data_IF_529386028090
#
_entry.id   IF_529386028090
#
_cell.length_a   1.000
_cell.length_b   1.000
_cell.length_c   1.000
_cell.angle_alpha   90.00
_cell.angle_beta   90.00
_cell.angle_gamma   90.00
#
_symmetry.space_group_name_H-M   'P 1'
#
loop_
_entity.id
_entity.type
_entity.pdbx_description
1 polymer ?
#
# COMPACT_ATOMS: atom_id res chain seq x y z
N UNK A 1 23.44 -9.02 21.08
CA UNK A 1 24.23 -8.47 21.78
C UNK A 1 23.60 -8.13 22.80
N UNK A 2 22.48 -7.96 23.52
CA UNK A 2 22.11 -7.66 24.95
C UNK A 2 21.24 -8.77 25.65
N UNK A 3 20.59 -9.65 24.42
CA UNK A 3 20.11 -11.26 24.95
C UNK A 3 21.04 -12.05 25.68
N UNK A 4 21.92 -12.01 24.89
CA UNK A 4 23.01 -13.34 25.63
C UNK A 4 23.74 -12.43 26.76
N UNK A 5 23.91 -10.94 27.06
CA UNK A 5 24.16 -10.83 28.18
C UNK A 5 23.37 -10.80 29.54
N UNK A 6 22.19 -10.88 28.95
CA UNK A 6 20.87 -11.32 30.16
C UNK A 6 20.71 -12.42 30.30
N UNK A 7 21.47 -13.79 29.55
CA UNK A 7 21.23 -15.08 29.74
C UNK A 7 23.00 -15.37 30.47
N UNK A 8 23.64 -14.82 30.43
CA UNK A 8 24.95 -14.79 31.02
C UNK A 8 24.65 -13.87 32.47
N UNK A 9 24.23 -12.93 32.98
CA UNK A 9 23.06 -12.55 33.84
C UNK A 9 22.76 -13.37 35.08
N UNK A 10 21.48 -13.94 34.50
CA UNK A 10 21.01 -15.20 34.68
C UNK A 10 21.47 -16.32 35.43
N UNK A 11 22.19 -16.83 34.48
CA UNK A 11 23.35 -17.55 34.66
C UNK A 11 24.81 -17.77 36.00
N UNK A 12 24.95 -16.62 35.96
CA UNK A 12 25.77 -16.06 37.00
C UNK A 12 25.10 -16.12 38.52
N UNK A 13 23.51 -15.43 38.41
CA UNK A 13 22.49 -15.40 39.20
C UNK A 13 21.92 -16.79 40.26
N UNK A 14 21.86 -17.59 39.20
CA UNK A 14 21.80 -19.06 39.36
C UNK A 14 22.62 -19.94 40.08
N UNK A 15 24.36 -19.61 39.65
CA UNK A 15 24.96 -19.98 39.66
C UNK A 15 25.85 -19.85 41.66
N UNK A 16 25.27 -18.08 42.04
CA UNK A 16 25.82 -17.80 42.58
C UNK A 16 25.01 -18.33 43.63
N UNK A 17 23.46 -18.70 43.21
CA UNK A 17 22.46 -18.92 44.22
C UNK A 17 22.64 -20.10 45.04
N UNK A 18 23.36 -21.49 44.09
CA UNK A 18 23.79 -22.79 44.16
C UNK A 18 24.49 -22.77 45.16
N UNK A 19 25.44 -21.71 45.20
CA UNK A 19 27.08 -21.64 45.90
C UNK A 19 26.56 -21.00 47.30
N UNK A 20 25.93 -20.18 47.54
CA UNK A 20 25.01 -19.87 48.58
C UNK A 20 24.17 -20.77 49.50
N UNK A 21 23.45 -21.92 48.92
CA UNK A 21 22.49 -22.53 49.84
C UNK A 21 23.63 -24.25 50.33
N UNK A 22 24.76 -23.71 50.73
CA UNK A 22 25.72 -24.99 50.40
C UNK A 22 25.91 -24.12 52.21
N UNK A 23 25.86 -23.45 53.60
CA UNK A 23 25.60 -23.15 54.47
C UNK A 23 24.17 -22.83 55.03
N UNK A 24 24.04 -23.84 56.16
CA UNK A 24 22.49 -23.73 56.71
C UNK A 24 22.39 -23.13 57.77
N UNK A 25 21.45 -22.59 58.68
CA UNK A 25 20.05 -22.15 58.12
C UNK A 25 19.41 -20.85 58.34
N UNK A 26 18.51 -20.15 57.38
CA UNK A 26 18.12 -19.09 57.37
C UNK A 26 16.30 -19.47 57.56
N UNK A 27 15.38 -19.89 58.12
CA UNK A 27 14.05 -19.75 58.34
C UNK A 27 13.20 -18.99 57.95
N UNK A 28 12.37 -18.78 56.96
CA UNK A 28 11.70 -17.72 56.87
C UNK A 28 9.79 -18.60 57.20
N UNK A 29 9.13 -18.32 58.32
CA UNK A 29 8.28 -19.25 58.33
C UNK A 29 6.97 -17.67 57.97
N UNK A 30 5.84 -18.38 57.24
CA UNK A 30 5.03 -17.36 56.63
C UNK A 30 3.60 -17.98 57.09
N UNK A 31 3.24 -17.71 58.25
CA UNK A 31 1.97 -18.59 58.47
C UNK A 31 0.46 -17.59 58.87
N UNK A 32 -0.06 -18.80 57.75
CA UNK A 32 -1.93 -17.79 57.52
C UNK A 32 -2.71 -18.85 58.08
N UNK A 33 -3.78 -19.29 58.62
CA UNK A 33 -4.18 -19.90 59.42
C UNK A 33 -5.40 -20.35 58.33
N UNK A 34 -5.23 -21.92 58.30
CA UNK A 34 -4.41 -22.83 58.68
C UNK A 34 -3.49 -23.72 58.05
N UNK A 35 -2.97 -22.57 57.18
CA UNK A 35 -1.73 -23.46 56.05
C UNK A 35 -0.10 -22.75 57.12
N UNK A 36 0.72 -23.55 57.36
CA UNK A 36 2.54 -23.29 58.01
C UNK A 36 2.95 -23.91 56.65
N UNK A 37 3.61 -22.60 56.26
CA UNK A 37 4.63 -23.09 55.17
C UNK A 37 5.71 -22.59 55.78
N UNK A 38 6.57 -23.72 56.07
CA UNK A 38 8.46 -23.21 56.15
C UNK A 38 9.05 -23.28 54.91
N UNK A 39 9.39 -21.93 55.21
CA UNK A 39 10.47 -22.05 53.68
C UNK A 39 11.90 -21.52 54.28
N UNK A 40 12.83 -22.08 53.30
CA UNK A 40 14.12 -21.62 53.61
C UNK A 40 13.92 -20.20 53.00
N UNK A 41 14.98 -19.50 53.63
CA UNK A 41 15.38 -17.99 53.36
C UNK A 41 16.07 -17.67 51.32
N UNK A 42 16.85 -19.26 51.64
CA UNK A 42 17.15 -19.61 50.07
C UNK A 42 16.15 -19.63 49.06
N UNK A 43 15.01 -20.13 49.84
CA UNK A 43 14.07 -20.78 48.78
C UNK A 43 13.58 -19.28 48.59
N UNK A 44 13.09 -18.54 49.57
CA UNK A 44 12.35 -17.23 49.44
C UNK A 44 13.09 -16.31 48.66
N UNK A 45 14.26 -16.12 48.74
CA UNK A 45 15.13 -15.60 48.02
C UNK A 45 15.27 -15.93 46.11
N UNK A 46 15.18 -17.34 45.69
CA UNK A 46 15.04 -17.66 44.40
C UNK A 46 13.58 -17.57 44.22
N UNK A 47 12.66 -17.62 44.95
CA UNK A 47 11.54 -17.45 43.94
C UNK A 47 11.06 -15.85 43.79
N UNK A 48 11.96 -14.83 44.72
CA UNK A 48 11.86 -13.63 44.67
C UNK A 48 12.63 -13.19 42.91
N UNK A 49 13.69 -13.97 42.56
CA UNK A 49 14.56 -14.33 42.06
C UNK A 49 13.98 -13.79 40.85
N UNK A 50 13.57 -15.55 40.24
CA UNK A 50 12.57 -15.80 39.65
C UNK A 50 11.31 -15.18 38.98
N UNK A 51 10.86 -14.55 40.17
CA UNK A 51 9.82 -13.49 39.86
C UNK A 51 9.97 -12.26 39.52
N UNK A 52 10.93 -11.53 39.83
CA UNK A 52 11.75 -10.82 38.79
C UNK A 52 12.17 -10.85 37.72
N UNK A 53 12.62 -11.85 37.15
CA UNK A 53 12.94 -12.44 35.97
C UNK A 53 11.76 -12.78 34.76
N UNK A 54 10.82 -13.38 35.22
CA UNK A 54 9.49 -13.74 35.00
C UNK A 54 8.63 -12.37 34.67
N UNK A 55 8.85 -11.51 36.02
CA UNK A 55 8.19 -10.05 35.52
C UNK A 55 8.91 -9.21 34.11
N UNK A 56 9.98 -9.53 34.47
CA UNK A 56 10.82 -8.18 33.47
C UNK A 56 11.03 -9.05 32.06
N UNK A 57 10.40 -10.26 31.83
CA UNK A 57 10.31 -10.88 30.66
C UNK A 57 8.87 -10.28 29.77
N UNK A 58 8.04 -10.80 30.84
CA UNK A 58 6.89 -10.17 30.61
C UNK A 58 6.19 -9.46 30.22
N UNK A 59 6.76 -8.49 30.55
CA UNK A 59 7.22 -6.20 30.52
C UNK A 59 7.66 -6.39 28.86
N UNK A 60 8.72 -7.15 28.66
CA UNK A 60 9.39 -7.80 27.65
C UNK A 60 8.70 -7.98 25.99
N UNK A 61 7.85 -8.90 26.51
CA UNK A 61 6.91 -9.45 25.48
C UNK A 61 5.68 -8.79 25.55
N UNK A 62 4.96 -8.04 26.27
CA UNK A 62 4.17 -7.15 26.62
C UNK A 62 4.48 -5.88 25.67
N UNK A 63 5.58 -5.68 25.34
CA UNK A 63 6.38 -4.51 24.71
C UNK A 63 6.74 -4.90 23.40
N UNK A 64 6.71 -5.86 23.27
CA UNK A 64 7.04 -6.33 21.61
C UNK A 64 6.00 -6.55 20.71
N UNK A 65 4.93 -7.10 21.62
CA UNK A 65 3.56 -6.90 20.76
C UNK A 65 3.25 -5.97 21.14
N UNK A 66 3.43 -4.91 21.48
CA UNK A 66 3.08 -3.46 21.78
C UNK A 66 3.69 -2.42 20.77
N UNK A 67 4.80 -2.69 20.16
CA UNK A 67 5.78 -1.92 19.25
C UNK A 67 5.32 -2.80 17.81
N UNK A 68 5.35 -3.89 17.77
CA UNK A 68 4.59 -4.42 16.28
C UNK A 68 3.59 -3.81 15.26
N UNK A 69 2.38 -3.50 16.11
CA UNK A 69 1.53 -2.59 14.94
C UNK A 69 1.70 -1.84 14.30
N UNK A 70 2.62 -0.53 14.83
CA UNK A 70 3.20 0.27 13.98
C UNK A 70 4.42 0.01 13.05
N UNK A 71 5.31 -0.36 13.03
CA UNK A 71 6.31 -1.19 12.09
C UNK A 71 5.72 -2.13 10.58
N UNK A 72 4.80 -2.42 11.17
CA UNK A 72 3.62 -3.23 10.70
C UNK A 72 2.49 -2.87 9.27
N UNK A 73 2.48 -1.35 9.62
CA UNK A 73 1.36 -0.71 9.56
C UNK A 73 1.94 -0.34 7.95
N UNK A 74 3.59 0.99 8.50
CA UNK A 74 4.14 1.39 7.96
C UNK A 74 4.76 0.17 6.79
N UNK A 75 5.17 -0.79 6.85
CA UNK A 75 5.86 -1.95 6.00
C UNK A 75 4.38 -2.20 5.11
N UNK A 76 3.07 -2.47 5.69
CA UNK A 76 1.89 -2.64 4.53
C UNK A 76 1.88 -1.51 3.60
N UNK A 77 2.31 -0.33 4.34
CA UNK A 77 1.46 0.70 3.07
C UNK A 77 3.08 0.81 2.12
N UNK A 78 4.08 0.40 2.65
CA UNK A 78 5.43 0.24 1.54
C UNK A 78 5.39 -0.67 0.44
N UNK A 79 4.61 -2.01 0.94
CA UNK A 79 4.24 -2.86 0.15
C UNK A 79 3.34 -3.00 -0.97
N UNK A 80 2.21 -1.68 -0.04
CA UNK A 80 0.69 -1.73 -1.12
C UNK A 80 1.31 -0.71 -1.86
N UNK A 81 2.22 -0.08 -2.15
CA UNK A 81 2.47 0.90 -2.99
C UNK A 81 3.52 0.50 -3.76
N UNK A 82 4.62 -0.58 -3.38
CA UNK A 82 5.56 -1.06 -4.51
C UNK A 82 4.32 -2.36 -5.64
N UNK A 83 3.87 -2.66 -4.62
CA UNK A 83 2.55 -3.30 -5.73
C UNK A 83 1.83 -3.15 -6.77
N UNK A 84 1.49 -1.68 -6.55
CA UNK A 84 0.67 -0.59 -7.17
C UNK A 84 1.21 -0.71 -8.42
N UNK A 85 3.19 0.30 -8.10
CA UNK A 85 3.95 0.51 -9.24
C UNK A 85 4.54 -0.78 -9.92
N UNK A 86 3.96 -1.76 -9.58
CA UNK A 86 4.38 -3.35 -10.19
C UNK A 86 3.73 -3.80 -11.36
N UNK A 87 2.04 -3.50 -10.91
CA UNK A 87 0.99 -3.59 -11.57
C UNK A 87 1.09 -2.21 -12.44
N UNK A 88 1.26 -1.07 -12.30
CA UNK A 88 0.86 -0.26 -13.26
C UNK A 88 1.83 -0.56 -14.17
N UNK A 89 3.12 -0.81 -13.87
CA UNK A 89 4.17 -1.35 -15.12
C UNK A 89 3.51 -2.34 -16.15
N UNK A 90 3.13 -3.81 -15.23
CA UNK A 90 2.58 -4.77 -16.23
C UNK A 90 1.71 -4.02 -16.93
N UNK A 91 0.79 -3.60 -16.54
CA UNK A 91 -0.21 -3.12 -17.49
C UNK A 91 -0.15 -1.60 -18.81
N UNK A 92 1.43 -0.91 -18.41
CA UNK A 92 1.75 -0.35 -19.51
C UNK A 92 2.40 -0.88 -20.31
N UNK A 93 3.34 -2.10 -19.98
CA UNK A 93 3.40 -3.12 -20.92
C UNK A 93 2.99 -4.28 -21.71
N UNK A 94 1.90 -4.21 -20.74
CA UNK A 94 0.61 -4.82 -21.95
C UNK A 94 0.16 -3.96 -22.56
N UNK A 95 -0.17 -2.42 -22.11
CA UNK A 95 -0.77 -1.75 -23.26
C UNK A 95 -0.07 -1.62 -24.99
N UNK A 96 1.20 -1.56 -24.45
CA UNK A 96 2.62 -1.54 -25.65
C UNK A 96 2.70 -2.73 -26.28
N UNK A 97 2.31 -3.92 -25.77
CA UNK A 97 2.21 -5.20 -26.53
C UNK A 97 1.14 -5.59 -27.31
N UNK A 98 0.20 -4.40 -26.87
CA UNK A 98 -1.19 -4.83 -27.66
C UNK A 98 -1.96 -5.62 -27.15
N UNK A 99 -2.16 -6.18 -26.07
CA UNK A 99 -2.21 -6.98 -24.85
C UNK A 99 -3.40 -6.23 -24.09
N UNK A 100 -4.51 -5.74 -24.78
CA UNK A 100 -5.35 -4.81 -24.31
C UNK A 100 -6.31 -5.25 -23.03
N UNK A 101 -6.80 -6.61 -23.12
CA UNK A 101 -7.32 -7.21 -22.03
C UNK A 101 -6.41 -7.27 -21.18
N UNK A 102 -5.61 -7.71 -20.96
CA UNK A 102 -4.06 -7.93 -19.86
C UNK A 102 -4.01 -6.58 -19.07
N UNK A 103 -3.62 -6.04 -19.95
CA UNK A 103 -3.27 -4.34 -20.01
C UNK A 103 -4.42 -3.47 -18.93
N UNK A 104 -5.79 -3.80 -19.04
CA UNK A 104 -7.21 -2.81 -18.56
C UNK A 104 -6.95 -4.26 -17.07
N UNK A 105 -7.08 -5.45 -16.96
CA UNK A 105 -6.56 -6.49 -15.88
C UNK A 105 -5.82 -5.89 -14.86
N UNK A 106 -4.90 -5.71 -15.48
CA UNK A 106 -3.49 -4.87 -14.79
C UNK A 106 -3.41 -3.77 -14.00
N UNK A 107 -4.27 -2.58 -14.67
CA UNK A 107 -4.60 -1.12 -14.16
C UNK A 107 -5.83 -1.25 -13.32
N UNK A 108 -6.75 -1.88 -13.67
CA UNK A 108 -7.84 -2.48 -12.55
C UNK A 108 -7.07 -2.82 -11.55
N UNK A 109 -6.20 -3.59 -11.22
CA UNK A 109 -5.65 -4.02 -10.09
C UNK A 109 -4.53 -2.75 -9.62
N UNK A 110 -3.47 -2.27 -10.01
CA UNK A 110 -3.48 -0.92 -9.34
C UNK A 110 -4.04 -0.03 -8.95
N UNK A 111 -5.45 0.18 -9.98
CA UNK A 111 -6.40 1.24 -9.42
C UNK A 111 -6.92 0.91 -7.64
N UNK A 112 -7.09 -0.33 -7.77
CA UNK A 112 -7.63 -0.79 -6.58
C UNK A 112 -5.94 -0.22 -5.19
N UNK A 113 -4.94 -0.09 -5.88
CA UNK A 113 -4.31 0.11 -4.45
C UNK A 113 -3.46 1.46 -4.68
N UNK A 114 -4.54 2.33 -3.72
CA UNK A 114 -4.39 3.75 -3.39
C UNK A 114 -3.00 5.16 -3.81
N UNK A 115 -1.60 4.09 -4.58
CA UNK A 115 -0.78 5.18 -5.09
C UNK A 115 -0.80 5.13 -6.37
N UNK A 116 -1.73 5.23 -7.47
CA UNK A 116 -1.51 5.33 -8.70
C UNK A 116 -2.29 5.24 -9.54
N UNK A 117 -3.47 5.44 -8.96
CA UNK A 117 -4.76 5.56 -9.22
C UNK A 117 -5.59 6.43 -10.47
N UNK A 118 -4.82 7.49 -10.78
CA UNK A 118 -5.19 8.24 -12.07
C UNK A 118 -4.55 8.08 -13.18
N UNK A 119 -3.11 7.33 -12.87
CA UNK A 119 -2.14 6.49 -14.07
C UNK A 119 -3.30 5.46 -14.36
N UNK A 120 -3.17 4.14 -13.32
CA UNK A 120 -4.39 3.07 -13.83
C UNK A 120 -5.39 3.51 -14.41
N UNK A 121 -6.42 4.29 -13.73
CA UNK A 121 -7.89 4.60 -14.92
C UNK A 121 -7.50 5.54 -16.00
N UNK A 122 -5.96 5.99 -16.41
CA UNK A 122 -6.10 6.75 -17.30
C UNK A 122 -5.89 5.27 -18.42
N UNK A 123 -4.70 4.30 -18.12
CA UNK A 123 -4.45 3.14 -19.01
C UNK A 123 -5.45 2.08 -18.96
N UNK A 124 -6.29 1.69 -18.26
CA UNK A 124 -7.66 1.06 -18.07
C UNK A 124 -8.84 1.95 -19.45
N UNK A 125 -8.43 3.20 -19.23
CA UNK A 125 -9.51 3.92 -20.17
C UNK A 125 -9.37 3.52 -21.12
N UNK A 126 -7.43 3.22 -22.12
CA UNK A 126 -7.43 3.38 -23.14
C UNK A 126 -7.34 1.89 -23.78
N UNK A 127 -6.74 0.80 -22.46
CA UNK A 127 -7.33 -0.39 -22.83
C UNK A 127 -8.65 -0.82 -23.47
N UNK A 128 -9.43 -0.24 -22.65
CA UNK A 128 -10.85 -0.27 -22.61
C UNK A 128 -11.37 0.01 -24.05
N UNK A 129 -10.89 1.47 -24.74
CA UNK A 129 -10.75 2.07 -25.86
C UNK A 129 -10.55 1.06 -27.25
N UNK A 130 -9.73 0.50 -27.02
CA UNK A 130 -9.09 -0.77 -28.11
C UNK A 130 -9.87 -1.77 -28.07
N UNK A 131 -10.48 -2.31 -27.08
CA UNK A 131 -11.50 -2.76 -27.01
C UNK A 131 -12.78 -2.84 -27.34
N UNK A 132 -13.40 -1.76 -27.76
CA UNK A 132 -14.59 -1.06 -28.17
C UNK A 132 -15.44 -1.32 -26.57
N UNK A 133 -15.00 -1.40 -25.65
CA UNK A 133 -15.61 -1.40 -24.49
C UNK A 133 -15.74 0.03 -23.62
N UNK A 134 -16.65 0.69 -24.67
CA UNK A 134 -17.27 2.13 -24.21
C UNK A 134 -17.60 2.51 -22.93
N UNK A 135 -18.29 1.73 -22.92
CA UNK A 135 -18.93 2.20 -21.06
C UNK A 135 -18.07 1.96 -20.25
N UNK A 136 -17.08 0.94 -20.06
CA UNK A 136 -15.81 0.58 -19.30
C UNK A 136 -15.64 1.89 -19.10
N UNK A 137 -14.36 1.98 -20.56
CA UNK A 137 -14.02 3.41 -20.82
C UNK A 137 -14.42 4.87 -20.21
N UNK A 138 -15.65 5.19 -20.07
CA UNK A 138 -16.38 6.23 -19.61
C UNK A 138 -16.43 6.41 -18.08
N UNK A 139 -16.39 4.90 -17.53
CA UNK A 139 -16.62 4.51 -16.36
C UNK A 139 -15.39 4.99 -15.87
N UNK A 140 -13.98 4.44 -16.23
CA UNK A 140 -12.56 4.94 -16.07
C UNK A 140 -12.15 6.51 -16.26
N UNK A 141 -12.86 7.03 -17.53
CA UNK A 141 -12.69 8.36 -17.46
C UNK A 141 -13.39 8.80 -16.19
N UNK A 142 -14.58 8.80 -15.71
CA UNK A 142 -15.48 9.61 -14.76
C UNK A 142 -14.54 8.91 -13.36
N UNK A 143 -14.38 8.16 -13.23
CA UNK A 143 -13.09 7.73 -11.69
C UNK A 143 -12.14 9.12 -11.83
N UNK A 144 -11.51 9.19 -13.50
CA UNK A 144 -10.13 9.36 -13.27
C UNK A 144 -10.78 11.24 -13.00
N UNK A 145 -11.46 11.53 -12.98
CA UNK A 145 -12.00 13.04 -13.06
C UNK A 145 -12.45 13.16 -11.17
N UNK A 146 -13.23 12.24 -11.10
CA UNK A 146 -12.97 12.17 -9.53
C UNK A 146 -11.66 11.86 -8.33
N UNK A 147 -10.69 11.54 -9.18
CA UNK A 147 -9.54 10.80 -8.57
C UNK A 147 -8.64 11.69 -8.45
N UNK A 148 -8.47 12.54 -9.68
CA UNK A 148 -7.34 13.74 -9.79
C UNK A 148 -8.14 14.98 -10.88
N UNK A 149 -8.99 15.62 -10.22
CA UNK A 149 -9.55 16.98 -10.97
C UNK A 149 -8.17 17.86 -11.40
N UNK A 150 -7.17 17.94 -11.04
CA UNK A 150 -6.02 18.03 -11.62
C UNK A 150 -5.55 18.03 -12.59
N UNK A 151 -5.60 16.75 -12.92
CA UNK A 151 -5.17 16.03 -14.38
C UNK A 151 -6.42 16.33 -15.33
N UNK A 152 -7.05 17.32 -15.37
CA UNK A 152 -7.98 17.01 -16.34
C UNK A 152 -7.59 17.51 -17.75
N UNK A 153 -6.14 18.12 -18.09
CA UNK A 153 -5.68 18.35 -19.42
C UNK A 153 -5.71 16.82 -19.96
N UNK A 154 -4.88 15.77 -19.44
CA UNK A 154 -4.51 14.99 -19.95
C UNK A 154 -5.81 13.71 -20.02
N UNK A 155 -6.80 14.21 -18.54
CA UNK A 155 -8.36 12.95 -19.26
C UNK A 155 -9.00 13.68 -20.66
N UNK A 156 -9.10 15.26 -21.04
CA UNK A 156 -9.86 15.39 -22.12
C UNK A 156 -9.27 15.18 -23.40
N UNK A 157 -7.83 15.58 -23.41
CA UNK A 157 -6.72 14.84 -24.16
C UNK A 157 -7.10 13.45 -24.91
N UNK A 158 -7.19 12.66 -23.54
CA UNK A 158 -7.32 11.05 -23.78
C UNK A 158 -9.06 10.70 -24.31
N UNK A 159 -10.08 11.74 -23.87
CA UNK A 159 -11.38 11.54 -24.45
C UNK A 159 -11.42 12.21 -25.85
N UNK A 160 -10.58 13.03 -26.24
CA UNK A 160 -10.97 13.84 -27.32
C UNK A 160 -10.16 12.90 -28.71
N UNK A 161 -9.21 12.17 -28.29
CA UNK A 161 -8.58 11.30 -28.97
C UNK A 161 -9.78 9.59 -29.34
N UNK A 162 -9.70 9.15 -28.08
CA UNK A 162 -10.99 8.22 -28.31
C UNK A 162 -11.98 8.41 -28.80
N UNK A 163 -12.57 10.10 -28.73
CA UNK A 163 -13.71 10.30 -30.03
C UNK A 163 -13.66 10.24 -31.03
N UNK A 164 -12.44 10.81 -31.84
CA UNK A 164 -11.46 10.74 -32.85
C UNK A 164 -11.84 9.51 -33.34
N UNK A 165 -11.19 8.49 -32.79
CA UNK A 165 -11.29 6.84 -32.91
C UNK A 165 -12.45 6.36 -33.08
N UNK A 166 -13.50 6.99 -32.71
CA UNK A 166 -14.70 6.72 -32.96
C UNK A 166 -15.01 7.60 -34.15
N UNK A 167 -14.59 8.20 -34.96
CA UNK A 167 -15.20 9.29 -35.94
C UNK A 167 -16.08 10.15 -35.45
N UNK A 168 -16.23 10.81 -34.18
CA UNK A 168 -17.33 11.64 -33.54
C UNK A 168 -16.35 12.91 -33.87
N UNK A 169 -15.77 13.75 -34.81
CA UNK A 169 -14.64 14.82 -34.58
C UNK A 169 -15.59 15.92 -33.86
N UNK A 170 -17.20 16.17 -33.93
CA UNK A 170 -17.58 17.15 -33.37
C UNK A 170 -17.33 17.10 -32.28
N UNK A 171 -18.07 15.98 -31.38
CA UNK A 171 -17.29 15.72 -29.85
C UNK A 171 -15.96 16.27 -29.42
N UNK A 172 -15.29 15.27 -30.21
CA UNK A 172 -13.96 15.80 -30.14
C UNK A 172 -13.48 17.12 -29.63
N UNK A 173 -13.99 18.00 -30.95
CA UNK A 173 -13.61 19.32 -30.81
C UNK A 173 -14.04 20.23 -29.54
N UNK A 174 -15.39 19.27 -29.23
CA UNK A 174 -15.94 20.20 -27.99
C UNK A 174 -14.68 19.87 -26.90
N UNK A 175 -14.20 18.69 -26.91
CA UNK A 175 -13.31 17.84 -25.75
C UNK A 175 -12.13 19.07 -25.84
N UNK A 176 -11.42 19.49 -26.69
CA UNK A 176 -10.40 19.66 -27.25
C UNK A 176 -10.42 21.37 -26.74
N UNK A 177 -11.34 22.32 -27.20
CA UNK A 177 -11.77 23.54 -27.03
C UNK A 177 -11.67 23.46 -25.29
N UNK A 178 -12.53 22.60 -24.29
CA UNK A 178 -12.26 22.47 -22.66
C UNK A 178 -10.65 22.40 -22.50
N UNK A 179 -10.06 21.54 -23.04
CA UNK A 179 -8.33 21.72 -22.66
C UNK A 179 -7.80 22.86 -23.34
N UNK A 180 -7.78 23.68 -24.18
CA UNK A 180 -7.35 24.57 -24.98
C UNK A 180 -7.39 25.91 -24.04
N UNK A 181 -8.63 25.62 -23.11
CA UNK A 181 -9.00 26.80 -22.01
C UNK A 181 -7.74 26.32 -20.79
N UNK A 182 -7.37 25.07 -20.84
CA UNK A 182 -6.48 24.53 -20.05
C UNK A 182 -4.84 25.18 -20.37
N UNK A 183 -4.80 24.76 -21.05
CA UNK A 183 -3.26 25.22 -21.60
C UNK A 183 -3.83 25.28 -23.49
N UNK A 184 -3.72 26.58 -23.64
CA UNK A 184 -3.78 26.32 -24.97
C UNK A 184 -2.82 26.62 -26.23
N UNK A 185 -1.25 26.78 -25.39
CA UNK A 185 -0.21 26.35 -26.51
C UNK A 185 0.05 24.61 -26.57
N UNK A 186 -0.74 24.42 -25.94
CA UNK A 186 -0.29 22.46 -25.96
C UNK A 186 -0.15 22.14 -27.83
N UNK A 187 1.46 21.14 -28.22
CA UNK A 187 1.10 21.14 -29.71
C UNK A 187 0.56 20.07 -29.89
N UNK A 188 0.18 19.02 -28.94
CA UNK A 188 -1.01 18.07 -29.20
C UNK A 188 -2.14 18.60 -29.63
N UNK A 189 -3.00 19.51 -28.89
CA UNK A 189 -4.25 20.24 -29.25
C UNK A 189 -4.15 20.55 -30.70
N UNK A 190 -3.28 21.19 -31.36
CA UNK A 190 -3.37 21.49 -32.85
C UNK A 190 -3.11 20.29 -33.56
N UNK A 191 -2.94 19.62 -33.34
CA UNK A 191 -2.42 18.07 -34.02
C UNK A 191 -3.97 17.66 -34.16
N UNK A 192 -4.46 17.86 -32.50
CA UNK A 192 -5.80 16.69 -32.59
C UNK A 192 -6.96 17.88 -33.38
N UNK A 193 -6.82 19.06 -33.22
CA UNK A 193 -7.64 19.75 -33.78
C UNK A 193 -7.57 19.43 -35.66
N UNK A 194 -6.43 20.31 -35.55
CA UNK A 194 -6.29 19.55 -37.36
C UNK A 194 -6.95 18.33 -38.17
N UNK A 195 -6.59 17.37 -37.46
CA UNK A 195 -7.04 16.33 -37.54
C UNK A 195 -8.46 16.07 -37.40
N UNK A 196 -9.22 16.47 -36.36
CA UNK A 196 -10.75 16.63 -36.79
C UNK A 196 -11.32 17.22 -37.67
N UNK A 197 -10.86 18.44 -37.94
CA UNK A 197 -11.21 19.56 -39.01
C UNK A 197 -11.23 18.53 -40.56
N UNK A 198 -10.08 17.96 -40.49
CA UNK A 198 -9.56 17.01 -41.54
C UNK A 198 -10.45 15.78 -41.97
N UNK A 199 -11.21 14.83 -40.86
CA UNK A 199 -12.51 13.92 -40.77
C UNK A 199 -13.53 15.12 -41.28
N UNK A 200 -13.83 15.90 -40.45
CA UNK A 200 -15.39 16.19 -40.94
C UNK A 200 -15.26 16.66 -42.31
N UNK A 201 -14.42 17.31 -43.37
CA UNK A 201 -14.20 17.79 -44.44
C UNK A 201 -13.91 16.71 -44.85
N UNK A 202 -13.76 15.40 -44.60
CA UNK A 202 -13.78 14.30 -45.48
C UNK A 202 -15.70 13.74 -45.77
N UNK A 203 -15.99 13.88 -43.87
CA UNK A 203 -17.30 13.51 -44.23
C UNK A 203 -18.37 13.88 -45.05
N UNK A 204 -18.48 15.49 -45.28
CA UNK A 204 -19.03 16.36 -45.92
C UNK A 204 -18.83 15.43 -47.55
N UNK A 205 -17.73 15.38 -47.92
CA UNK A 205 -17.40 14.91 -49.26
C UNK A 205 -17.65 13.65 -49.81
N UNK A 206 -18.29 12.51 -48.27
CA UNK A 206 -19.06 11.58 -48.68
C UNK A 206 -19.88 11.42 -48.82
N UNK A 207 -20.87 12.32 -48.69
CA UNK A 207 -22.47 12.76 -48.62
C UNK A 207 -22.85 13.35 -50.26
#
# INVERSE_FOLDING_TARGET
>A
MRALIWIVVLFALAVGFTMAGKYDPGYAVLVYPPYRVELSLTLMVAVFLVLLVLGHLFFRLASATLRLPEQVRTFRARQREQKSREALSEALTALLEMRYNRAENRAAEALSLDSTQWQAALIAARAAHETKAYSRRDGYLAQLEQLAPDQAMVRLITEADCLLGEGRADAALVRLKQAAILDSKHVILEKLEARAHQMLKNQQKAV
#
